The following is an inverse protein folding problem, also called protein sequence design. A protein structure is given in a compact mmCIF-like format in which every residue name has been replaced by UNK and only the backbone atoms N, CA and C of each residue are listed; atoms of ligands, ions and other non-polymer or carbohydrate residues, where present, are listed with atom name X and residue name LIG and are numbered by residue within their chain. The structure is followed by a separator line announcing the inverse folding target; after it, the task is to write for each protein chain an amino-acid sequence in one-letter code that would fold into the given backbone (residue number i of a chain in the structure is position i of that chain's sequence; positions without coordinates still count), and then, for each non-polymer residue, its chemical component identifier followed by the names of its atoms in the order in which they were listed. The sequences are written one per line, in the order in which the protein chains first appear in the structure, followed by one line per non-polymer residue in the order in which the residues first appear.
data_IF_097342188991
#
_entry.id   IF_097342188991
#
_cell.length_a   1.000
_cell.length_b   1.000
_cell.length_c   1.000
_cell.angle_alpha   90.00
_cell.angle_beta   90.00
_cell.angle_gamma   90.00
#
_symmetry.space_group_name_H-M   'P 1'
#
loop_
_entity.id
_entity.type
_entity.pdbx_description
1 polymer ?
#
# COMPACT_ATOMS: atom_id res chain seq x y z
N UNK A 1 -43.92 -13.00 20.82
CA UNK A 1 -43.62 -13.39 19.33
C UNK A 1 -41.84 -13.30 18.81
N UNK A 2 -41.43 -14.24 18.87
CA UNK A 2 -40.39 -13.57 18.31
C UNK A 2 -40.17 -13.60 16.49
N UNK A 3 -39.98 -12.57 16.03
CA UNK A 3 -39.73 -12.77 15.00
C UNK A 3 -38.61 -13.82 13.87
N UNK A 4 -39.16 -14.68 13.42
CA UNK A 4 -38.30 -15.76 12.88
C UNK A 4 -38.28 -14.90 11.76
N UNK A 5 -36.86 -14.57 11.46
CA UNK A 5 -36.75 -14.24 10.17
C UNK A 5 -36.47 -15.39 9.38
N UNK A 6 -37.32 -15.85 8.34
CA UNK A 6 -37.33 -16.87 7.44
C UNK A 6 -35.85 -17.22 6.55
N UNK A 7 -34.77 -17.84 7.40
CA UNK A 7 -33.66 -17.74 6.54
C UNK A 7 -33.68 -17.85 4.72
N UNK A 8 -34.78 -18.41 4.25
CA UNK A 8 -34.95 -19.00 3.08
C UNK A 8 -35.69 -17.86 2.35
N UNK A 9 -35.99 -17.08 3.13
CA UNK A 9 -36.52 -15.30 2.70
C UNK A 9 -35.34 -14.48 2.09
N UNK A 10 -34.07 -14.57 3.14
CA UNK A 10 -32.84 -14.01 2.74
C UNK A 10 -32.14 -14.54 1.51
N UNK A 11 -32.22 -16.17 0.99
CA UNK A 11 -31.90 -16.66 0.06
C UNK A 11 -32.48 -16.64 -1.15
N UNK A 12 -33.93 -16.78 -1.09
CA UNK A 12 -34.83 -15.98 -2.42
C UNK A 12 -34.66 -14.49 -2.59
N UNK A 13 -34.15 -13.69 -1.86
CA UNK A 13 -34.10 -12.08 -2.43
C UNK A 13 -32.76 -11.76 -2.68
N UNK A 14 -31.43 -12.74 -2.67
CA UNK A 14 -30.24 -12.93 -2.49
C UNK A 14 -30.07 -12.88 -4.18
N UNK A 15 -30.24 -11.82 -5.07
CA UNK A 15 -29.96 -11.78 -6.32
C UNK A 15 -29.01 -10.67 -6.69
N UNK A 16 -28.12 -11.68 -7.79
CA UNK A 16 -26.59 -10.96 -7.94
C UNK A 16 -26.83 -10.54 -9.09
N UNK A 17 -28.44 -9.24 -9.23
CA UNK A 17 -28.88 -8.87 -10.20
C UNK A 17 -27.65 -7.64 -10.39
N UNK A 18 -26.83 -7.59 -11.38
CA UNK A 18 -25.83 -6.50 -12.03
C UNK A 18 -24.11 -7.21 -11.85
N UNK A 19 -23.79 -8.15 -10.67
CA UNK A 19 -22.39 -8.35 -11.02
C UNK A 19 -22.45 -9.09 -13.12
N UNK A 20 -21.82 -7.92 -14.03
CA UNK A 20 -21.75 -8.36 -14.85
C UNK A 20 -19.94 -9.38 -14.76
N UNK A 21 -19.80 -10.63 -15.01
CA UNK A 21 -18.94 -11.15 -15.13
C UNK A 21 -18.40 -10.77 -16.28
N UNK A 22 -17.22 -10.40 -16.10
CA UNK A 22 -16.19 -10.21 -17.36
C UNK A 22 -15.68 -11.56 -18.30
N UNK A 23 -16.01 -10.95 -19.62
CA UNK A 23 -15.39 -12.13 -20.23
C UNK A 23 -13.92 -12.53 -20.57
N UNK A 24 -13.28 -13.70 -21.27
CA UNK A 24 -11.97 -13.90 -21.01
C UNK A 24 -11.30 -12.17 -21.52
N UNK A 25 -11.68 -12.08 -22.73
CA UNK A 25 -11.23 -10.64 -23.22
C UNK A 25 -11.26 -9.74 -22.42
N UNK A 26 -12.04 -9.37 -22.06
CA UNK A 26 -12.28 -8.11 -21.13
C UNK A 26 -11.03 -8.40 -19.58
N UNK A 27 -11.43 -9.73 -19.10
CA UNK A 27 -10.31 -10.07 -18.33
C UNK A 27 -8.72 -9.64 -18.75
N UNK A 28 -8.54 -9.57 -19.91
CA UNK A 28 -7.09 -9.43 -20.45
C UNK A 28 -6.62 -8.27 -20.74
N UNK A 29 -8.03 -7.46 -21.50
CA UNK A 29 -8.08 -6.14 -21.58
C UNK A 29 -7.95 -5.19 -20.73
N UNK A 30 -9.04 -5.04 -19.60
CA UNK A 30 -10.02 -4.05 -18.76
C UNK A 30 -9.70 -4.18 -17.74
N UNK A 31 -9.51 -5.89 -16.88
CA UNK A 31 -9.35 -6.40 -15.55
C UNK A 31 -7.90 -6.57 -15.16
N UNK A 32 -7.39 -6.95 -16.01
CA UNK A 32 -6.31 -6.97 -15.25
C UNK A 32 -5.11 -6.27 -15.17
N UNK A 33 -4.60 -6.11 -13.64
CA UNK A 33 -3.91 -5.06 -13.47
C UNK A 33 -4.88 -2.96 -13.81
N UNK A 34 -5.85 -3.89 -13.17
CA UNK A 34 -6.89 -2.18 -13.84
C UNK A 34 -6.75 -1.96 -12.30
N UNK A 35 -6.26 -2.28 -10.92
CA UNK A 35 -6.03 -1.82 -9.62
C UNK A 35 -4.84 -1.53 -9.23
N UNK A 36 -3.58 -1.88 -9.92
CA UNK A 36 -2.12 -1.96 -9.98
C UNK A 36 -1.67 -0.40 -10.47
N UNK A 37 -0.82 0.15 -9.51
CA UNK A 37 -0.02 1.06 -10.05
C UNK A 37 1.12 0.72 -11.13
N UNK A 38 0.99 0.39 -12.14
CA UNK A 38 1.88 0.08 -13.50
C UNK A 38 3.11 1.32 -13.13
N UNK A 39 4.11 0.75 -14.08
CA UNK A 39 5.34 1.52 -13.91
C UNK A 39 4.91 2.44 -15.46
N UNK A 40 3.79 2.38 -16.52
CA UNK A 40 3.67 2.83 -17.33
C UNK A 40 2.19 3.89 -16.78
N UNK A 41 2.05 3.30 -15.79
CA UNK A 41 0.76 4.38 -15.02
C UNK A 41 1.93 5.56 -14.54
N UNK A 42 2.42 4.99 -14.03
CA UNK A 42 3.79 6.18 -13.35
C UNK A 42 4.46 7.21 -14.51
N UNK A 43 4.86 6.61 -15.60
CA UNK A 43 5.21 7.11 -16.83
C UNK A 43 4.28 8.39 -17.42
N UNK A 44 2.88 7.47 -17.83
CA UNK A 44 2.23 9.25 -17.96
C UNK A 44 1.85 10.35 -17.16
N UNK A 45 2.23 9.72 -15.91
CA UNK A 45 2.24 11.34 -14.39
C UNK A 45 2.75 11.84 -14.27
N UNK A 46 4.43 11.16 -14.58
CA UNK A 46 5.27 11.88 -14.25
C UNK A 46 6.17 12.81 -15.10
N UNK A 47 6.82 13.41 -14.82
CA UNK A 47 7.50 14.50 -15.93
C UNK A 47 8.71 13.66 -16.35
N UNK A 48 9.60 13.43 -17.54
CA UNK A 48 10.79 13.03 -18.03
C UNK A 48 11.71 12.98 -16.54
N UNK A 49 12.04 13.81 -16.58
CA UNK A 49 13.12 13.57 -15.39
C UNK A 49 12.72 13.06 -13.63
N UNK A 50 11.53 13.04 -13.55
CA UNK A 50 11.11 12.06 -12.51
C UNK A 50 11.14 10.77 -12.86
N UNK A 51 10.41 10.75 -13.65
CA UNK A 51 10.39 9.44 -14.59
C UNK A 51 11.86 8.74 -14.53
N UNK A 52 12.78 8.87 -14.63
CA UNK A 52 13.95 8.98 -15.05
C UNK A 52 14.93 8.29 -13.84
N UNK A 53 14.66 9.35 -13.14
CA UNK A 53 15.48 8.99 -11.79
C UNK A 53 14.85 7.54 -10.70
N UNK A 54 13.08 7.57 -10.68
CA UNK A 54 12.30 6.82 -10.24
C UNK A 54 12.79 5.26 -11.18
N UNK A 55 12.71 5.46 -11.98
CA UNK A 55 13.23 4.29 -13.09
C UNK A 55 14.78 3.56 -12.97
N UNK A 56 15.44 4.81 -13.03
CA UNK A 56 16.92 4.41 -11.97
C UNK A 56 16.65 3.35 -10.47
N UNK A 57 15.96 4.06 -9.46
CA UNK A 57 15.69 3.24 -8.54
C UNK A 57 15.14 2.24 -8.01
N UNK A 58 14.42 2.07 -9.29
CA UNK A 58 13.83 0.75 -9.60
C UNK A 58 15.00 -0.64 -10.12
N UNK A 59 15.62 -0.12 -11.11
CA UNK A 59 16.50 -0.82 -11.81
C UNK A 59 18.39 -1.22 -11.21
N UNK A 60 18.19 -0.20 -10.24
CA UNK A 60 19.54 -0.16 -9.57
C UNK A 60 19.58 -0.99 -8.19
N UNK A 61 18.30 -0.56 -7.81
CA UNK A 61 17.90 -0.51 -6.07
C UNK A 61 18.42 0.24 -5.83
N UNK A 62 18.54 1.98 -6.17
CA UNK A 62 18.76 2.79 -5.44
C UNK A 62 18.04 3.48 -4.62
N UNK A 63 17.90 4.17 -3.62
CA UNK A 63 17.11 4.63 -2.70
C UNK A 63 16.07 5.82 -3.46
N UNK A 64 15.20 5.90 -3.09
CA UNK A 64 14.19 6.88 -3.68
C UNK A 64 15.06 8.55 -3.77
N UNK A 65 15.00 9.18 -4.45
CA UNK A 65 15.50 10.15 -4.76
C UNK A 65 14.82 11.14 -3.61
N UNK A 66 15.39 12.12 -2.54
CA UNK A 66 13.95 13.02 -1.68
C UNK A 66 13.47 13.90 -2.97
N UNK A 67 14.17 14.35 -3.74
CA UNK A 67 13.78 15.60 -4.59
C UNK A 67 12.72 15.39 -5.21
N UNK A 68 12.21 13.56 -5.94
CA UNK A 68 11.08 13.66 -6.76
C UNK A 68 9.92 12.75 -5.99
N UNK A 69 10.53 13.01 -4.35
CA UNK A 69 9.30 11.71 -3.46
C UNK A 69 8.03 12.55 -3.44
N UNK A 70 8.10 13.74 -3.07
CA UNK A 70 7.18 14.65 -3.24
C UNK A 70 5.87 14.17 -4.22
N UNK A 71 6.64 14.62 -6.02
CA UNK A 71 6.27 14.39 -6.87
C UNK A 71 5.45 13.41 -7.21
N UNK A 72 6.35 11.94 -6.74
CA UNK A 72 5.54 10.12 -6.62
C UNK A 72 4.69 10.24 -5.85
N UNK A 73 4.61 11.17 -4.75
CA UNK A 73 3.54 10.92 -3.53
C UNK A 73 2.34 11.24 -4.14
N UNK A 74 2.20 12.85 -4.74
CA UNK A 74 1.36 13.45 -5.32
C UNK A 74 0.80 12.30 -6.71
N UNK A 75 1.62 12.31 -7.43
CA UNK A 75 1.35 11.34 -8.70
C UNK A 75 0.26 9.76 -8.06
N UNK A 76 0.79 8.79 -7.33
CA UNK A 76 0.21 7.83 -6.64
C UNK A 76 -0.75 8.07 -5.35
N UNK A 77 -0.94 9.68 -4.81
CA UNK A 77 -2.34 9.60 -4.40
C UNK A 77 -3.23 9.92 -5.44
N UNK A 78 -2.85 10.81 -6.48
CA UNK A 78 -4.25 11.09 -7.60
C UNK A 78 -4.27 9.84 -8.19
N UNK A 79 -3.69 8.99 -8.37
CA UNK A 79 -4.13 7.89 -9.28
C UNK A 79 -5.14 7.05 -8.33
N UNK A 80 -4.99 6.72 -7.07
CA UNK A 80 -5.60 6.41 -6.12
C UNK A 80 -6.94 6.91 -6.02
N UNK A 81 -7.05 8.29 -5.63
CA UNK A 81 -8.23 8.64 -5.64
C UNK A 81 -8.97 8.75 -6.83
N UNK A 82 -8.47 8.79 -8.11
CA UNK A 82 -9.57 8.53 -9.28
C UNK A 82 -10.08 7.00 -9.33
N UNK A 83 -9.24 6.06 -8.35
CA UNK A 83 -10.04 4.86 -8.35
C UNK A 83 -10.60 4.77 -7.05
N UNK A 84 -11.10 6.10 -6.29
CA UNK A 84 -12.00 5.95 -5.30
C UNK A 84 -11.57 5.96 -3.99
N UNK A 85 -10.10 5.73 -3.98
CA UNK A 85 -9.36 5.04 -2.53
C UNK A 85 -9.48 6.80 -1.63
N UNK A 86 -10.04 6.51 -0.82
CA UNK A 86 -10.22 7.44 0.72
C UNK A 86 -8.53 7.38 1.64
N UNK A 87 -8.00 6.06 2.08
CA UNK A 87 -7.06 6.01 2.76
C UNK A 87 -5.93 5.07 2.19
N UNK A 88 -4.66 5.23 2.33
CA UNK A 88 -3.40 4.38 2.24
C UNK A 88 -3.44 3.54 3.30
N UNK A 89 -1.94 2.76 2.66
CA UNK A 89 -1.76 1.92 4.25
C UNK A 89 -0.21 1.30 3.38
N UNK A 90 0.84 1.34 4.73
CA UNK A 90 2.59 0.33 4.35
C UNK A 90 1.79 -0.75 4.62
N UNK A 91 1.92 -1.44 3.69
CA UNK A 91 1.83 -2.96 3.33
C UNK A 91 2.70 -3.93 3.56
N UNK A 92 2.92 -4.90 4.81
CA UNK A 92 4.37 -5.45 5.08
C UNK A 92 3.73 -6.48 5.47
N UNK A 93 4.97 -7.65 5.17
CA UNK A 93 4.51 -8.43 6.33
C UNK A 93 5.98 -9.11 7.21
N UNK A 94 5.57 -8.54 8.81
CA UNK A 94 6.15 -8.89 9.91
C UNK A 94 6.70 -10.45 9.94
N UNK A 95 7.88 -10.21 10.64
CA UNK A 95 8.21 -11.54 11.59
C UNK A 95 7.18 -12.30 12.43
N UNK A 96 5.93 -11.92 12.79
CA UNK A 96 4.78 -12.33 13.57
C UNK A 96 4.18 -13.36 12.69
N UNK A 97 3.99 -13.23 11.63
CA UNK A 97 3.22 -14.42 10.85
C UNK A 97 1.82 -13.87 9.86
N UNK A 98 1.47 -12.88 10.24
CA UNK A 98 0.39 -11.75 9.66
C UNK A 98 0.71 -10.45 8.58
N UNK A 99 -0.14 -10.35 8.29
CA UNK A 99 0.22 -8.78 7.23
C UNK A 99 -0.15 -7.77 8.48
N UNK A 100 0.79 -6.70 7.97
CA UNK A 100 0.34 -5.29 8.86
C UNK A 100 -0.26 -4.39 7.82
N UNK A 101 -1.24 -4.30 8.29
CA UNK A 101 -1.49 -2.59 7.31
C UNK A 101 -2.24 -2.26 8.55
N UNK A 102 -1.77 -0.40 8.26
CA UNK A 102 -2.40 0.62 9.23
C UNK A 102 -2.56 1.48 8.47
N UNK A 103 -4.07 1.89 8.49
CA UNK A 103 -4.75 2.90 7.30
C UNK A 103 -4.66 3.79 7.91
N UNK A 104 -3.99 4.98 6.99
CA UNK A 104 -4.57 6.62 7.50
C UNK A 104 -5.36 7.19 6.02
N UNK A 105 -5.98 7.63 6.46
CA UNK A 105 -6.47 8.98 5.37
C UNK A 105 -6.16 9.89 4.81
N UNK A 106 -6.03 10.21 3.62
CA UNK A 106 -5.86 11.00 2.50
C UNK A 106 -6.43 12.28 2.67
N UNK A 107 -7.05 12.57 3.85
CA UNK A 107 -7.57 14.07 3.78
C UNK A 107 -8.16 13.81 5.44
N UNK A 108 -7.33 14.94 5.65
CA UNK A 108 -7.44 15.10 7.69
C UNK A 108 -8.13 16.55 7.59
N UNK A 109 -9.06 16.48 8.74
CA UNK A 109 -9.98 17.70 9.02
C UNK A 109 -8.96 18.66 9.81
N UNK A 110 -8.96 20.20 9.71
CA UNK A 110 -8.35 21.34 10.26
C UNK A 110 -9.31 21.97 11.15
N UNK A 111 -8.88 22.22 12.00
CA UNK A 111 -9.36 23.44 12.82
C UNK A 111 -10.42 24.68 13.06
N UNK A 112 -9.83 24.68 11.52
CA UNK A 112 -11.10 26.03 11.01
C UNK A 112 -12.24 25.04 10.14
N UNK A 113 -12.36 23.60 10.34
CA UNK A 113 -13.41 23.21 9.49
C UNK A 113 -12.80 22.82 8.14
N UNK A 114 -12.03 23.28 7.59
CA UNK A 114 -11.34 23.10 6.26
C UNK A 114 -11.00 21.77 6.08
N UNK A 115 -10.23 21.23 4.88
CA UNK A 115 -9.95 19.47 5.44
C UNK A 115 -8.38 19.59 4.31
N UNK A 116 -7.17 19.25 4.77
CA UNK A 116 -5.88 19.20 4.02
C UNK A 116 -5.76 17.68 3.40
N UNK A 117 -5.34 17.60 2.40
CA UNK A 117 -4.78 16.34 1.60
C UNK A 117 -3.27 15.84 2.78
N UNK A 118 -3.46 14.44 3.32
CA UNK A 118 -1.86 13.97 3.84
C UNK A 118 -1.26 12.67 2.82
N UNK A 119 -0.99 13.29 1.96
CA UNK A 119 0.10 12.43 1.65
C UNK A 119 1.13 12.43 1.06
N UNK A 120 3.00 12.34 1.34
CA UNK A 120 3.89 13.05 1.02
C UNK A 120 5.13 11.76 0.79
N UNK A 121 6.05 12.51 0.31
CA UNK A 121 7.36 12.00 -0.17
C UNK A 121 7.87 11.24 0.94
N UNK A 122 7.93 12.15 2.11
CA UNK A 122 8.09 11.38 3.56
C UNK A 122 7.53 10.01 3.63
N UNK A 123 6.45 9.65 3.65
CA UNK A 123 5.48 8.31 3.49
C UNK A 123 6.29 7.45 2.69
N UNK A 124 6.95 7.54 1.90
CA UNK A 124 7.62 6.73 0.38
C UNK A 124 8.82 6.55 0.80
N UNK A 125 9.74 7.61 1.89
CA UNK A 125 11.10 7.06 2.07
C UNK A 125 11.22 6.54 3.11
N UNK A 126 10.29 7.61 4.42
CA UNK A 126 10.93 6.54 5.90
C UNK A 126 9.70 7.41 6.46
N UNK A 127 8.75 5.99 6.79
CA UNK A 127 7.42 6.51 7.63
C UNK A 127 8.10 6.07 8.71
N UNK A 128 6.76 6.44 9.82
CA UNK A 128 7.52 6.49 11.55
C UNK A 128 6.06 5.35 11.51
N UNK A 129 5.76 4.06 11.24
CA UNK A 129 4.62 3.10 11.65
C UNK A 129 4.56 3.99 13.46
N UNK A 130 3.47 4.27 13.78
CA UNK A 130 3.30 4.63 14.97
C UNK A 130 3.14 3.00 15.62
N UNK A 131 3.79 1.99 15.36
CA UNK A 131 3.56 0.63 16.66
C UNK A 131 3.61 0.66 17.59
N UNK A 132 3.09 1.64 18.80
CA UNK A 132 2.08 1.80 19.67
C UNK A 132 0.69 0.76 19.71
N UNK A 133 0.65 0.53 18.90
CA UNK A 133 -0.57 -0.16 18.41
C UNK A 133 -0.54 -1.87 18.46
N UNK A 134 0.46 -2.15 18.13
CA UNK A 134 1.17 -3.65 17.99
C UNK A 134 0.10 -4.56 19.03
N UNK A 135 -0.23 -5.23 19.57
CA UNK A 135 -1.26 -5.64 21.05
C UNK A 135 0.04 -5.97 21.86
N UNK A 136 0.28 -5.58 22.70
CA UNK A 136 1.45 -5.25 23.62
C UNK A 136 1.40 -6.39 25.23
N UNK A 137 0.90 -7.76 24.54
CA UNK A 137 0.89 -8.71 25.52
C UNK A 137 2.44 -8.52 26.60
N UNK A 138 2.33 -7.75 27.28
CA UNK A 138 3.50 -8.57 28.49
C UNK A 138 4.04 -7.27 28.75
N UNK A 139 4.52 -6.91 30.24
CA UNK A 139 5.23 -6.13 31.09
C UNK A 139 6.61 -6.14 30.63
N UNK A 140 7.19 -5.70 29.30
CA UNK A 140 8.93 -5.43 28.96
C UNK A 140 8.60 -4.20 28.24
N UNK A 141 9.22 -3.57 28.08
CA UNK A 141 10.36 -1.92 27.02
C UNK A 141 9.38 -1.83 25.98
N UNK A 142 9.02 -1.03 26.28
CA UNK A 142 8.10 0.07 25.39
C UNK A 142 9.04 0.73 24.52
N UNK A 143 10.33 0.81 24.41
CA UNK A 143 11.27 1.79 23.72
C UNK A 143 12.33 1.46 22.41
N UNK A 144 11.99 0.13 22.21
CA UNK A 144 12.44 -0.67 21.33
C UNK A 144 11.88 -0.96 20.02
N UNK A 145 10.07 -0.71 20.19
CA UNK A 145 9.27 -0.95 19.14
C UNK A 145 8.89 -0.16 17.82
N UNK A 146 10.06 1.03 17.84
CA UNK A 146 10.31 2.04 16.89
C UNK A 146 10.55 1.48 15.69
N UNK A 147 10.18 0.92 14.48
CA UNK A 147 10.76 0.55 13.39
C UNK A 147 10.33 1.60 12.54
N UNK A 148 11.02 1.47 11.45
CA UNK A 148 11.15 2.80 10.43
C UNK A 148 10.25 1.66 8.87
N UNK A 149 9.60 2.10 8.12
CA UNK A 149 9.09 1.54 6.75
C UNK A 149 9.63 2.53 5.75
N UNK A 150 9.74 1.61 4.75
CA UNK A 150 10.45 2.39 3.30
C UNK A 150 9.41 1.83 2.46
N UNK A 151 9.00 2.12 0.87
CA UNK A 151 8.38 2.28 0.17
C UNK A 151 9.32 0.90 -0.83
N UNK A 152 8.67 -0.04 -1.33
CA UNK A 152 10.12 -0.75 -2.14
C UNK A 152 9.33 -0.58 -3.80
N UNK A 153 9.66 0.01 -4.56
CA UNK A 153 9.51 0.51 -5.64
C UNK A 153 9.85 -0.81 -6.46
N UNK A 154 10.27 -1.37 -6.45
CA UNK A 154 10.44 -3.27 -7.11
C UNK A 154 8.97 -3.58 -7.24
N UNK A 155 7.72 -3.47 -5.91
CA UNK A 155 6.96 -4.00 -5.58
C UNK A 155 5.82 -2.85 -6.07
N UNK A 156 4.91 -3.04 -7.43
CA UNK A 156 3.58 -2.06 -7.48
C UNK A 156 2.44 -1.83 -6.50
N UNK A 157 2.70 -0.52 -5.72
CA UNK A 157 1.53 -0.28 -5.69
C UNK A 157 0.07 -0.97 -6.00
N UNK A 158 -0.98 -1.16 -4.99
CA UNK A 158 -2.14 -1.64 -5.42
C UNK A 158 -3.41 -0.80 -4.70
N UNK A 159 -4.85 -0.77 -5.38
CA UNK A 159 -5.91 -0.64 -4.59
C UNK A 159 -6.20 -1.98 -4.08
N UNK A 160 -6.67 -2.17 -2.55
CA UNK A 160 -7.38 -2.98 -1.70
C UNK A 160 -9.09 -2.31 -1.92
N UNK A 161 -9.70 -3.04 -2.78
CA UNK A 161 -11.38 -2.61 -2.49
C UNK A 161 -11.73 -3.77 -1.19
N UNK A 162 -12.16 -3.14 -0.43
CA UNK A 162 -13.54 -3.56 0.55
C UNK A 162 -14.99 -3.24 0.05
N UNK A 163 -15.81 -3.92 1.05
CA UNK A 163 -17.50 -3.66 0.84
C UNK A 163 -17.18 -2.04 1.06
N UNK A 164 -16.54 -1.39 2.11
CA UNK A 164 -16.91 -0.26 2.29
C UNK A 164 -16.15 1.01 1.83
N UNK A 165 -15.08 0.58 1.11
CA UNK A 165 -14.58 1.67 0.20
C UNK A 165 -13.02 0.69 -0.15
N UNK A 166 -12.11 1.50 -0.88
CA UNK A 166 -10.87 1.19 -1.58
C UNK A 166 -9.32 1.76 -0.56
N UNK A 167 -8.48 1.00 -0.45
CA UNK A 167 -7.00 1.41 0.20
C UNK A 167 -5.92 1.48 -0.32
N UNK A 168 -5.28 2.24 -1.12
CA UNK A 168 -3.72 2.49 -1.69
C UNK A 168 -3.14 1.50 -0.56
N UNK A 169 -2.73 0.86 -1.51
CA UNK A 169 -1.64 -0.51 -0.37
C UNK A 169 -0.68 -0.26 -1.01
N UNK A 170 0.96 0.18 -0.24
CA UNK A 170 1.87 0.54 -0.68
C UNK A 170 2.98 -0.61 0.00
N UNK A 171 3.80 -1.56 -0.80
CA UNK A 171 4.47 -2.66 -0.54
C UNK A 171 5.75 -1.84 0.25
N UNK A 172 6.14 -2.27 1.23
CA UNK A 172 7.08 -1.63 2.31
C UNK A 172 7.76 -2.60 3.02
N UNK A 173 9.58 -2.24 2.73
CA UNK A 173 10.28 -2.99 3.64
C UNK A 173 10.35 -2.16 5.06
N UNK A 174 9.98 -3.28 6.25
CA UNK A 174 10.35 -2.58 7.54
C UNK A 174 11.32 -3.19 8.55
N UNK A 175 11.78 -1.91 8.89
CA UNK A 175 13.62 -2.36 10.35
C UNK A 175 13.30 -1.79 11.51
N UNK A 176 14.13 -2.33 12.21
CA UNK A 176 14.03 -1.72 13.50
C UNK A 176 15.32 -0.35 12.92
N UNK A 177 14.95 0.58 13.95
CA UNK A 177 16.00 1.46 14.56
C UNK A 177 17.40 1.45 14.21
N UNK A 178 17.71 0.22 14.80
CA UNK A 178 18.94 -0.26 14.07
C UNK A 178 19.65 -0.91 13.22
N UNK A 179 18.57 -1.08 12.12
CA UNK A 179 18.53 -1.72 11.04
C UNK A 179 18.23 -3.16 10.72
N UNK A 180 18.11 -3.93 11.75
CA UNK A 180 17.44 -4.76 11.42
C UNK A 180 16.05 -5.69 10.96
N UNK A 181 16.64 -6.35 9.79
CA UNK A 181 15.02 -6.75 9.18
C UNK A 181 13.77 -6.78 10.30
N UNK A 182 12.52 -5.94 10.16
CA UNK A 182 11.32 -6.92 11.11
C UNK A 182 10.42 -7.47 10.22
N UNK A 183 10.81 -7.54 8.96
CA UNK A 183 10.30 -8.56 7.90
C UNK A 183 10.38 -9.60 7.10
N UNK A 184 9.45 -10.32 6.66
CA UNK A 184 9.81 -11.37 5.30
C UNK A 184 10.85 -11.00 4.15
N UNK A 185 10.30 -9.62 3.74
CA UNK A 185 10.65 -8.61 2.26
C UNK A 185 12.28 -8.50 2.29
N UNK A 186 12.36 -8.06 3.66
CA UNK A 186 14.12 -7.29 3.20
C UNK A 186 15.29 -8.81 3.48
N UNK A 187 15.50 -9.59 3.97
CA UNK A 187 15.94 -10.88 3.74
C UNK A 187 15.91 -11.61 2.63
N UNK A 188 14.12 -11.62 1.30
CA UNK A 188 14.58 -12.11 0.64
C UNK A 188 15.30 -11.47 -0.45
N UNK A 189 15.27 -10.20 -0.75
CA UNK A 189 15.49 -9.44 -1.53
C UNK A 189 17.25 -9.15 -0.95
N UNK A 190 17.15 -9.15 -0.22
CA UNK A 190 18.83 -9.73 -0.26
C UNK A 190 19.26 -10.93 -0.76
N UNK A 191 18.86 -12.21 -0.32
CA UNK A 191 19.37 -13.48 -0.96
C UNK A 191 19.20 -13.51 -2.35
N UNK A 192 18.50 -12.75 -2.84
CA UNK A 192 17.91 -12.71 -4.23
C UNK A 192 18.78 -11.85 -4.74
N UNK A 193 19.71 -10.97 -4.42
CA UNK A 193 20.64 -9.95 -4.58
C UNK A 193 22.11 -10.90 -4.74
N UNK A 194 22.36 -11.58 -3.74
CA UNK A 194 23.48 -12.92 -3.65
C UNK A 194 23.08 -13.41 -4.56
N UNK A 195 22.31 -14.34 -4.90
CA UNK A 195 22.10 -15.26 -6.06
C UNK A 195 22.76 -14.67 -7.60
N UNK A 196 21.61 -13.52 -7.77
CA UNK A 196 22.42 -12.72 -9.32
C UNK A 196 23.30 -12.27 -9.04
N UNK A 197 24.27 -12.40 -7.78
CA UNK A 197 25.71 -11.59 -8.18
C UNK A 197 26.33 -13.40 -7.93
N UNK A 198 26.07 -14.11 -7.95
CA UNK A 198 26.36 -15.51 -8.07
C UNK A 198 26.71 -16.38 -9.06
N UNK A 199 25.40 -15.52 -9.66
CA UNK A 199 25.12 -16.56 -11.55
C UNK A 199 25.92 -15.95 -12.42
#
# INVERSE_FOLDING_TARGET
MPNSIDIASVGRNWRLDGVTVPSPSDVVTEVFASDVLTMEELRQRLSKPVWRSLLATTERGDTLDPAISDTVALAMKTWAMEKGATHYTHWFQPLTGLTAEKHESFVTPTSDGTAISQFSGKELIQGEPDASSFPSGGLRATFEARGYTAWDPTSPAFIMRHPNGAVLCIPTAFASWTGEALDNKTPLMRSMEVINKAA
#
